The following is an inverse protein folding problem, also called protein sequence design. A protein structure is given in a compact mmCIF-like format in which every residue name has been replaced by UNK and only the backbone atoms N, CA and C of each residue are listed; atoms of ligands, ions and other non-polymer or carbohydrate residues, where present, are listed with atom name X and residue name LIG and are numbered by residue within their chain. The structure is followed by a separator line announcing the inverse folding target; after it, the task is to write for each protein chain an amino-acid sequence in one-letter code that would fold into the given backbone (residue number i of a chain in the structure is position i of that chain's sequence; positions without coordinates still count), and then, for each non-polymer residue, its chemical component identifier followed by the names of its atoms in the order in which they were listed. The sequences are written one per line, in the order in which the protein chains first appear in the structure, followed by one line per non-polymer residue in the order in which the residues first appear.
data_IF_669943372045
#
_entry.id   IF_669943372045
#
_cell.length_a   1.000
_cell.length_b   1.000
_cell.length_c   1.000
_cell.angle_alpha   90.00
_cell.angle_beta   90.00
_cell.angle_gamma   90.00
#
_symmetry.space_group_name_H-M   'P 1'
#
loop_
_entity.id
_entity.type
_entity.pdbx_description
1 polymer ?
#
# COMPACT_ATOMS: atom_id res chain seq x y z
N UNK A 1 18.62 24.31 0.27
CA UNK A 1 17.94 24.31 1.24
C UNK A 1 17.27 23.27 1.89
N UNK A 2 16.47 22.52 1.19
CA UNK A 2 15.22 21.48 1.73
C UNK A 2 16.10 20.38 2.07
N UNK A 3 17.27 19.91 1.60
CA UNK A 3 18.03 18.68 1.96
C UNK A 3 18.40 18.73 3.92
N UNK A 4 19.06 20.06 4.17
CA UNK A 4 19.64 20.05 5.27
C UNK A 4 18.65 19.83 5.91
N UNK A 5 17.49 21.14 5.90
CA UNK A 5 16.51 20.89 7.00
C UNK A 5 15.64 19.66 7.45
N UNK A 6 15.57 18.76 6.09
CA UNK A 6 14.88 17.14 6.90
C UNK A 6 16.28 16.58 7.37
N UNK A 7 17.41 16.79 6.87
CA UNK A 7 18.19 16.07 7.86
C UNK A 7 18.59 16.47 9.25
N UNK A 8 18.12 17.68 9.45
CA UNK A 8 17.90 18.23 10.89
C UNK A 8 16.61 17.53 11.89
N UNK A 9 15.97 17.76 10.98
CA UNK A 9 14.43 16.96 10.96
C UNK A 9 14.51 15.46 11.52
N UNK A 10 15.55 14.94 10.91
CA UNK A 10 15.89 13.41 11.28
C UNK A 10 16.70 13.24 12.02
N UNK A 11 18.07 14.08 12.67
CA UNK A 11 18.69 13.78 14.01
C UNK A 11 17.79 14.21 14.93
N UNK A 12 16.98 15.18 14.94
CA UNK A 12 16.34 15.61 16.01
C UNK A 12 15.41 14.44 16.68
N UNK A 13 14.69 14.31 15.31
CA UNK A 13 13.29 13.26 16.09
C UNK A 13 13.94 11.85 16.10
N UNK A 14 15.35 11.46 15.29
CA UNK A 14 14.90 10.13 15.44
C UNK A 14 15.47 9.34 16.25
N UNK A 15 16.54 9.91 17.32
CA UNK A 15 16.49 9.29 18.84
C UNK A 15 14.58 8.86 19.43
N UNK A 16 14.03 10.21 20.02
CA UNK A 16 12.66 9.62 20.39
C UNK A 16 11.95 8.61 19.28
N UNK A 17 12.07 8.46 18.21
CA UNK A 17 11.76 7.67 17.52
C UNK A 17 12.15 6.44 17.55
N UNK A 18 13.35 6.40 18.08
CA UNK A 18 14.26 4.79 18.27
C UNK A 18 13.80 4.13 19.90
N UNK A 19 12.90 5.26 20.76
CA UNK A 19 12.59 4.61 21.97
C UNK A 19 10.89 4.27 22.05
N UNK A 20 10.27 5.16 20.84
CA UNK A 20 9.03 4.65 21.19
C UNK A 20 8.41 3.43 20.73
N UNK A 21 8.06 2.87 21.56
CA UNK A 21 7.47 1.57 21.40
C UNK A 21 6.14 1.15 20.08
N UNK A 22 6.26 -0.11 19.78
CA UNK A 22 5.61 -0.31 18.29
C UNK A 22 4.51 -0.04 18.27
N UNK A 23 3.61 0.09 19.09
CA UNK A 23 2.56 0.48 19.53
C UNK A 23 1.86 2.18 18.77
N UNK A 24 2.54 2.65 19.76
CA UNK A 24 2.83 4.33 19.10
C UNK A 24 3.34 4.45 18.09
N UNK A 25 3.89 3.83 17.26
CA UNK A 25 4.76 4.16 16.02
C UNK A 25 3.68 3.99 14.91
N UNK A 26 2.66 2.60 15.07
CA UNK A 26 1.46 2.30 14.48
C UNK A 26 0.43 3.71 14.64
N UNK A 27 -0.04 4.33 16.00
CA UNK A 27 -0.66 5.49 16.21
C UNK A 27 0.07 6.15 15.26
N UNK A 28 0.91 6.83 15.27
CA UNK A 28 1.91 7.57 14.35
C UNK A 28 1.50 7.55 13.33
N UNK A 29 1.41 6.63 12.35
CA UNK A 29 0.96 5.87 11.01
C UNK A 29 -0.51 6.88 10.86
N UNK A 30 -1.16 5.99 11.50
CA UNK A 30 -2.81 6.19 11.36
C UNK A 30 -2.98 8.24 11.59
N UNK A 31 -2.80 8.45 12.34
CA UNK A 31 -2.34 9.89 12.77
C UNK A 31 -1.97 10.96 11.70
N UNK A 32 -0.75 10.39 11.20
CA UNK A 32 -0.28 10.91 9.97
C UNK A 32 -1.69 11.15 9.23
N UNK A 33 -2.25 9.50 8.56
CA UNK A 33 -2.78 9.25 7.36
C UNK A 33 -4.14 10.09 7.60
N UNK A 34 -4.69 10.32 8.71
CA UNK A 34 -5.90 11.15 9.17
C UNK A 34 -5.57 12.57 8.69
N UNK A 35 -4.15 13.23 9.56
CA UNK A 35 -3.68 14.50 8.90
C UNK A 35 -3.39 15.10 7.74
N UNK A 36 -3.35 13.88 6.90
CA UNK A 36 -3.14 14.04 5.41
C UNK A 36 -4.24 14.10 4.58
N UNK A 37 -5.66 13.35 4.78
CA UNK A 37 -6.66 13.15 4.60
C UNK A 37 -7.36 14.64 4.87
N UNK A 38 -7.46 15.20 6.09
CA UNK A 38 -7.63 16.16 6.50
C UNK A 38 -7.08 17.74 5.60
N UNK A 39 -5.66 18.22 5.85
CA UNK A 39 -5.30 18.43 4.88
C UNK A 39 -5.32 18.71 3.01
N UNK A 40 -5.43 17.82 3.12
CA UNK A 40 -6.15 17.33 1.76
C UNK A 40 -7.38 18.36 1.47
N UNK A 41 -8.34 17.99 1.62
CA UNK A 41 -9.38 18.50 2.10
C UNK A 41 -9.73 19.99 2.12
N UNK A 42 -9.15 20.72 3.15
CA UNK A 42 -8.69 21.98 3.56
C UNK A 42 -8.35 22.81 2.58
N UNK A 43 -6.83 22.08 1.62
CA UNK A 43 -6.13 22.92 0.69
C UNK A 43 -6.16 22.54 -0.25
N UNK A 44 -6.83 21.24 -1.01
CA UNK A 44 -6.72 20.99 -2.02
C UNK A 44 -8.50 20.61 -3.13
N UNK A 45 -9.13 21.07 -1.81
CA UNK A 45 -10.55 20.30 -2.19
C UNK A 45 -10.40 19.16 -2.36
N UNK A 46 -9.38 17.79 -2.25
CA UNK A 46 -9.39 16.26 -2.55
C UNK A 46 -10.13 15.68 -1.12
N UNK A 47 -11.22 14.91 -1.50
CA UNK A 47 -11.46 14.20 -0.53
C UNK A 47 -11.26 12.71 -1.09
N UNK A 48 -11.26 12.10 0.50
CA UNK A 48 -11.10 9.98 0.05
C UNK A 48 -12.42 9.91 0.23
N UNK A 49 -12.84 8.64 -0.56
CA UNK A 49 -13.66 7.53 -0.65
C UNK A 49 -13.40 6.45 -0.08
N UNK A 50 -13.95 5.78 0.29
CA UNK A 50 -13.45 3.76 0.53
C UNK A 50 -14.93 3.65 0.23
N UNK A 51 -14.68 2.32 -0.96
CA UNK A 51 -15.75 1.25 -1.32
C UNK A 51 -15.76 0.23 -0.98
N UNK A 52 -17.13 -0.69 -0.73
CA UNK A 52 -16.58 -2.44 -0.60
C UNK A 52 -16.01 -2.64 0.66
N UNK A 53 -15.66 -1.46 2.15
CA UNK A 53 -15.54 -1.61 3.39
C UNK A 53 -16.31 -3.25 3.95
N UNK A 54 -17.28 -3.65 3.81
CA UNK A 54 -17.65 -4.88 3.85
C UNK A 54 -17.11 -6.06 3.27
N UNK A 55 -15.90 -5.88 2.26
CA UNK A 55 -15.46 -6.91 1.20
C UNK A 55 -14.05 -7.18 2.71
N UNK A 56 -13.74 -6.79 3.23
CA UNK A 56 -13.15 -6.56 4.22
C UNK A 56 -12.71 -8.14 5.25
N UNK A 57 -11.56 -8.64 5.18
CA UNK A 57 -12.16 -10.23 5.66
C UNK A 57 -12.07 -9.98 7.18
N UNK A 58 -12.85 -10.40 7.91
CA UNK A 58 -13.55 -9.84 9.71
C UNK A 58 -11.73 -11.13 10.67
N UNK A 59 -10.87 -11.88 9.46
CA UNK A 59 -10.04 -12.62 9.71
C UNK A 59 -8.65 -11.64 10.22
N UNK A 60 -7.55 -11.12 10.69
CA UNK A 60 -6.80 -10.65 10.74
C UNK A 60 -5.55 -10.94 9.95
N UNK A 61 -5.60 -12.39 9.52
CA UNK A 61 -4.29 -13.01 8.40
C UNK A 61 -4.87 -13.07 7.15
N UNK A 62 -4.88 -11.97 6.09
CA UNK A 62 -5.41 -12.00 4.78
C UNK A 62 -4.27 -11.10 3.93
N UNK A 63 -3.74 -11.60 2.68
CA UNK A 63 -3.41 -10.39 1.52
C UNK A 63 -4.12 -9.33 1.34
N UNK A 64 -3.05 -8.01 0.83
CA UNK A 64 -3.83 -6.84 0.84
C UNK A 64 -3.30 -7.12 -0.83
N UNK A 65 -3.91 -7.15 -2.13
CA UNK A 65 -3.44 -6.54 -3.44
C UNK A 65 -3.90 -5.38 -4.09
N UNK A 66 -2.73 -4.15 -3.80
CA UNK A 66 -3.56 -3.07 -4.00
C UNK A 66 -2.83 -2.44 -5.34
N UNK A 67 -3.83 -1.96 -6.26
CA UNK A 67 -2.39 -1.52 -7.79
C UNK A 67 -1.67 0.08 -7.10
N UNK A 68 -0.81 0.44 -7.61
CA UNK A 68 0.26 1.26 -7.10
C UNK A 68 0.27 2.85 -8.18
N UNK A 69 -0.49 3.48 -8.07
CA UNK A 69 -0.17 4.98 -9.05
C UNK A 69 0.27 5.96 -8.25
N UNK A 70 0.40 6.28 -6.62
CA UNK A 70 0.68 7.78 -5.93
C UNK A 70 1.35 6.86 -5.03
N UNK A 71 1.53 8.14 -3.84
CA UNK A 71 1.76 7.64 -2.57
C UNK A 71 0.79 7.69 -1.60
N UNK A 72 -0.47 8.01 -2.40
CA UNK A 72 -1.64 8.24 -1.44
C UNK A 72 -2.27 7.09 -1.17
N UNK A 73 -2.27 5.97 -2.27
CA UNK A 73 -2.89 4.70 -1.37
C UNK A 73 -2.35 3.97 -0.09
N UNK A 74 -0.48 4.18 -0.50
CA UNK A 74 -0.01 3.64 0.84
C UNK A 74 -0.05 4.39 1.80
N UNK A 75 -0.80 5.75 1.82
CA UNK A 75 -0.87 6.57 3.43
C UNK A 75 -2.61 6.02 3.62
N UNK A 76 -3.59 5.87 3.03
CA UNK A 76 -4.77 6.19 3.22
C UNK A 76 -5.01 4.14 3.52
N UNK A 77 -4.50 3.64 2.80
CA UNK A 77 -5.08 2.13 3.20
C UNK A 77 -4.53 1.83 4.67
N UNK A 78 -3.33 2.42 4.82
CA UNK A 78 -3.23 2.35 6.62
C UNK A 78 -4.56 3.19 7.39
N UNK A 79 -5.01 3.95 6.90
CA UNK A 79 -6.77 4.37 7.63
C UNK A 79 -7.64 3.51 7.61
N UNK A 80 -8.08 2.90 6.45
CA UNK A 80 -8.94 2.07 6.04
C UNK A 80 -8.67 0.73 6.73
N UNK A 81 -7.37 0.08 6.79
CA UNK A 81 -7.03 -1.04 7.20
C UNK A 81 -6.24 -0.73 9.00
N UNK A 82 -6.53 -1.72 10.06
CA UNK A 82 -5.57 -1.35 10.84
C UNK A 82 -4.04 -2.00 10.84
N UNK A 83 -3.60 -0.58 10.18
CA UNK A 83 -1.51 -0.53 9.38
C UNK A 83 -1.36 -1.93 8.87
N UNK A 84 -1.33 -2.17 7.70
CA UNK A 84 -0.93 -3.39 7.66
C UNK A 84 0.19 -3.14 7.22
N UNK A 85 1.06 -4.58 7.64
CA UNK A 85 2.31 -4.79 7.33
C UNK A 85 2.92 -4.52 5.76
N UNK A 86 3.76 -3.68 5.15
CA UNK A 86 3.73 -3.39 4.19
C UNK A 86 4.86 -4.36 3.66
N UNK A 87 4.82 -4.91 2.49
CA UNK A 87 6.08 -5.45 1.28
C UNK A 87 6.68 -4.48 0.94
N UNK A 88 7.56 -3.97 1.64
CA UNK A 88 8.53 -2.88 0.84
C UNK A 88 9.81 -3.01 -0.16
N UNK A 89 10.11 -2.24 -0.54
CA UNK A 89 11.48 -2.35 -1.33
C UNK A 89 12.48 -1.97 -0.19
N UNK A 90 13.86 -2.70 -0.48
CA UNK A 90 15.00 -2.86 1.34
C UNK A 90 15.51 -1.83 0.99
N UNK A 91 15.54 -0.59 -0.13
CA UNK A 91 16.26 0.29 -0.40
C UNK A 91 15.68 1.44 0.38
N UNK A 92 14.08 1.32 1.11
CA UNK A 92 13.59 2.38 1.81
C UNK A 92 13.86 2.23 3.48
N UNK A 93 14.98 1.31 3.62
CA UNK A 93 15.34 0.91 5.30
C UNK A 93 16.59 2.44 5.24
N UNK A 94 16.88 2.38 3.98
CA UNK A 94 18.00 3.80 3.77
C UNK A 94 17.72 5.15 3.96
N UNK A 95 16.46 5.06 4.00
CA UNK A 95 15.78 6.42 3.98
C UNK A 95 15.92 6.82 5.74
N UNK A 96 16.34 7.66 6.14
CA UNK A 96 16.45 8.25 7.59
C UNK A 96 15.25 8.55 8.20
N UNK A 97 14.57 8.23 9.43
CA UNK A 97 13.15 8.31 10.18
C UNK A 97 12.42 7.42 9.28
N UNK A 98 11.81 7.33 7.70
CA UNK A 98 11.35 6.44 7.51
C UNK A 98 11.63 4.88 7.47
N UNK A 99 13.17 4.73 7.35
CA UNK A 99 13.28 3.13 7.35
C UNK A 99 12.96 2.72 8.50
N UNK A 100 13.56 4.03 9.89
CA UNK A 100 13.39 3.56 11.71
C UNK A 100 11.97 3.05 11.35
N UNK A 101 10.69 4.16 11.18
CA UNK A 101 9.46 3.85 11.27
C UNK A 101 8.75 2.36 10.75
N UNK A 102 9.72 1.81 9.25
CA UNK A 102 8.69 1.04 8.40
C UNK A 102 9.56 -0.29 9.00
N UNK A 103 10.72 -0.18 9.82
CA UNK A 103 11.39 -1.84 10.53
C UNK A 103 10.65 -1.79 12.19
N UNK A 104 10.46 -0.87 12.88
CA UNK A 104 9.52 -0.62 14.16
C UNK A 104 8.25 -1.15 13.53
N UNK A 105 7.61 -0.76 12.40
CA UNK A 105 6.01 -1.42 12.23
C UNK A 105 6.30 -2.57 11.46
N UNK A 106 7.04 -3.43 11.70
CA UNK A 106 7.47 -4.75 11.43
C UNK A 106 7.21 -4.94 9.44
N UNK A 107 7.63 -3.99 8.67
CA UNK A 107 7.34 -4.04 7.07
C UNK A 107 8.50 -5.30 6.58
N UNK A 108 8.07 -5.97 5.92
CA UNK A 108 8.30 -7.20 4.99
C UNK A 108 9.12 -6.41 4.32
N UNK A 109 10.68 -6.42 4.03
CA UNK A 109 11.74 -6.37 2.45
C UNK A 109 12.12 -6.80 1.86
N UNK A 110 12.31 -6.76 0.72
CA UNK A 110 12.29 -7.49 -0.66
C UNK A 110 13.85 -7.03 -1.56
N UNK A 111 14.95 -7.44 -1.54
CA UNK A 111 15.66 -7.38 -2.24
C UNK A 111 15.65 -7.66 -3.24
N UNK A 112 15.07 -7.04 -4.59
CA UNK A 112 14.27 -7.45 -5.77
C UNK A 112 15.62 -7.74 -6.69
N UNK A 113 16.84 -7.51 -6.58
CA UNK A 113 18.49 -8.05 -7.96
C UNK A 113 18.25 -9.39 -7.48
N UNK A 114 18.27 -10.26 -6.23
CA UNK A 114 18.13 -11.86 -5.72
C UNK A 114 17.30 -12.83 -6.12
N UNK A 115 16.39 -12.46 -7.38
CA UNK A 115 15.58 -13.16 -8.29
C UNK A 115 14.77 -14.36 -7.15
N UNK A 116 14.72 -15.73 -7.89
CA UNK A 116 13.70 -16.62 -6.73
C UNK A 116 14.16 -17.06 -5.24
N UNK A 117 15.37 -16.78 -5.05
CA UNK A 117 16.06 -17.33 -3.47
C UNK A 117 15.18 -16.19 -3.16
N UNK A 118 14.71 -14.68 -3.57
CA UNK A 118 14.70 -14.05 -2.43
C UNK A 118 12.59 -13.99 -2.47
N UNK A 119 12.37 -14.76 -3.17
CA UNK A 119 10.58 -14.85 -2.95
C UNK A 119 10.41 -15.81 -2.22
N UNK A 120 11.48 -17.17 -1.72
CA UNK A 120 11.00 -17.50 -1.01
C UNK A 120 11.47 -17.46 0.47
N UNK A 121 12.26 -16.16 0.15
CA UNK A 121 12.80 -15.43 1.94
C UNK A 121 11.90 -14.54 2.00
N UNK A 122 11.00 -14.13 1.04
CA UNK A 122 9.55 -13.30 1.74
C UNK A 122 8.78 -13.60 2.10
N UNK A 123 8.09 -14.75 1.49
CA UNK A 123 7.08 -15.59 1.73
C UNK A 123 7.15 -16.39 3.32
N UNK A 124 8.96 -16.68 3.47
CA UNK A 124 8.80 -17.23 5.13
C UNK A 124 8.88 -16.03 5.76
N UNK A 125 9.51 -14.98 5.40
CA UNK A 125 9.16 -13.92 6.11
C UNK A 125 8.17 -13.15 6.71
N UNK A 126 7.26 -13.41 5.55
CA UNK A 126 5.40 -12.60 6.07
C UNK A 126 4.84 -13.83 6.64
N UNK A 127 5.12 -15.12 6.56
CA UNK A 127 4.53 -16.28 7.62
C UNK A 127 5.05 -16.00 8.96
N UNK A 128 6.45 -15.98 8.87
CA UNK A 128 6.99 -15.79 10.42
C UNK A 128 6.25 -14.15 11.06
N UNK A 129 5.99 -12.92 10.17
CA UNK A 129 5.54 -11.48 10.64
C UNK A 129 4.33 -11.96 10.80
N UNK A 130 3.16 -12.60 9.87
CA UNK A 130 1.67 -12.84 10.20
C UNK A 130 1.69 -13.78 12.40
N UNK A 131 2.44 -14.60 12.03
CA UNK A 131 2.41 -15.77 13.21
C UNK A 131 3.08 -14.74 14.36
N UNK A 132 4.19 -13.69 14.29
CA UNK A 132 4.38 -13.25 15.98
C UNK A 132 3.08 -12.06 15.89
N UNK A 133 2.60 -11.13 14.58
CA UNK A 133 2.01 -10.16 14.91
C UNK A 133 0.82 -10.50 13.63
N UNK A 134 -0.41 -10.65 13.97
CA UNK A 134 -1.15 -11.27 13.03
C UNK A 134 -1.77 -9.77 12.45
N UNK A 135 -1.27 -9.52 11.50
CA UNK A 135 -1.73 -8.23 10.82
C UNK A 135 -2.21 -8.52 9.26
N UNK A 136 -2.69 -8.03 8.33
CA UNK A 136 -3.00 -8.08 7.17
C UNK A 136 -1.26 -7.54 6.43
N UNK A 137 -1.40 -8.57 5.13
CA UNK A 137 -0.26 -8.01 4.42
C UNK A 137 -0.44 -7.10 2.77
N UNK A 138 -0.09 -5.86 3.23
CA UNK A 138 -0.05 -5.28 1.78
C UNK A 138 0.81 -5.34 0.55
N UNK A 139 0.79 -5.92 -0.52
CA UNK A 139 1.47 -5.97 -1.24
C UNK A 139 1.42 -5.21 -2.57
N UNK A 140 2.04 -4.30 -3.43
CA UNK A 140 1.83 -3.39 -4.54
C UNK A 140 2.28 -3.98 -5.97
N UNK A 141 1.22 -5.30 -6.34
CA UNK A 141 1.83 -6.60 -7.46
C UNK A 141 2.55 -5.99 -8.83
N UNK A 142 2.31 -4.73 -9.02
CA UNK A 142 3.23 -3.91 -10.50
C UNK A 142 4.77 -3.80 -9.75
N UNK A 143 5.11 -3.62 -8.21
CA UNK A 143 6.67 -3.73 -8.16
C UNK A 143 6.86 -2.15 -7.85
N UNK A 144 6.02 -1.19 -8.72
CA UNK A 144 6.50 0.16 -8.82
C UNK A 144 5.41 0.83 -9.11
N UNK A 145 5.01 1.84 -9.05
CA UNK A 145 4.49 3.10 -9.49
C UNK A 145 3.80 3.08 -10.55
N UNK A 146 2.80 2.93 -11.11
CA UNK A 146 2.02 2.60 -12.31
C UNK A 146 1.16 4.28 -12.72
N UNK A 147 1.84 4.49 -14.22
CA UNK A 147 1.06 6.02 -14.52
C UNK A 147 -0.42 5.80 -14.42
N UNK A 148 -1.51 6.86 -14.15
CA UNK A 148 -2.87 6.36 -14.86
C UNK A 148 -3.48 5.96 -16.06
N UNK A 149 -3.87 5.09 -16.17
CA UNK A 149 -4.00 5.03 -17.40
C UNK A 149 -3.77 3.53 -18.47
N UNK A 150 -2.49 3.30 -17.36
CA UNK A 150 -1.69 2.26 -17.95
C UNK A 150 -1.80 1.21 -16.95
N UNK A 151 -1.95 0.14 -17.77
CA UNK A 151 -1.47 -1.83 -17.35
C UNK A 151 -0.62 -2.12 -17.48
N UNK A 152 0.07 -2.65 -16.42
CA UNK A 152 1.52 -3.31 -15.91
C UNK A 152 1.26 -5.45 -15.90
N UNK A 153 2.29 -6.03 -16.00
CA UNK A 153 1.95 -7.25 -15.60
C UNK A 153 2.25 -7.49 -14.45
N UNK A 154 2.00 -7.94 -13.52
CA UNK A 154 1.77 -8.39 -11.60
C UNK A 154 3.41 -9.09 -11.52
N UNK A 155 3.90 -8.95 -10.66
CA UNK A 155 5.27 -9.55 -10.32
C UNK A 155 4.22 -10.91 -9.53
N UNK A 156 5.33 -11.96 -9.80
CA UNK A 156 5.36 -13.35 -9.47
C UNK A 156 5.09 -13.38 -8.01
N UNK A 157 5.79 -11.96 -7.53
CA UNK A 157 5.73 -11.81 -5.59
C UNK A 157 4.06 -11.92 -5.00
N UNK A 158 2.89 -12.03 -5.65
CA UNK A 158 2.02 -11.85 -5.04
C UNK A 158 1.25 -13.01 -5.20
N UNK A 159 1.79 -13.79 -6.34
CA UNK A 159 0.94 -15.06 -6.08
C UNK A 159 1.66 -15.87 -5.92
N UNK A 160 3.23 -15.99 -5.39
CA UNK A 160 3.84 -16.36 -4.43
C UNK A 160 3.80 -16.57 -2.97
N UNK A 161 3.34 -15.13 -2.24
CA UNK A 161 2.53 -14.78 -1.02
C UNK A 161 1.29 -15.95 -1.23
N UNK A 162 -0.01 -15.82 -2.37
CA UNK A 162 -0.92 -16.31 -1.97
C UNK A 162 -0.87 -17.49 -1.82
N UNK A 163 -0.06 -18.07 -2.83
CA UNK A 163 0.11 -19.78 -2.92
C UNK A 163 0.92 -20.04 -1.67
N UNK A 164 1.79 -19.55 -0.82
CA UNK A 164 2.93 -19.92 0.31
C UNK A 164 1.99 -19.81 1.66
N UNK A 165 1.40 -18.65 1.65
CA UNK A 165 0.22 -18.19 2.51
C UNK A 165 -0.86 -19.14 3.13
N UNK A 166 -1.63 -19.40 2.04
CA UNK A 166 -3.26 -19.97 1.73
C UNK A 166 -3.56 -19.49 2.80
N UNK A 167 -3.90 -17.75 2.18
CA UNK A 167 -4.81 -16.88 2.97
C UNK A 167 -5.81 -16.30 1.45
N UNK A 168 -7.02 -15.78 2.28
CA UNK A 168 -7.68 -14.81 1.21
C UNK A 168 -6.80 -13.44 0.69
N UNK A 169 -7.14 -13.14 -0.56
CA UNK A 169 -6.05 -11.97 -1.01
C UNK A 169 -7.75 -11.02 -1.40
N UNK A 170 -7.51 -9.75 -1.16
CA UNK A 170 -8.36 -8.79 -0.77
C UNK A 170 -7.55 -7.97 -1.99
N UNK A 171 -8.36 -7.73 -3.00
CA UNK A 171 -7.89 -7.24 -4.26
C UNK A 171 -8.28 -5.52 -4.30
N UNK A 172 -7.16 -4.41 -4.49
CA UNK A 172 -7.67 -2.74 -4.29
C UNK A 172 -7.78 -2.24 -5.42
N UNK A 173 -8.82 -1.79 -5.80
CA UNK A 173 -8.59 -0.78 -6.72
C UNK A 173 -9.04 0.81 -6.79
N UNK A 174 -8.25 1.73 -7.11
CA UNK A 174 -7.98 2.85 -7.04
C UNK A 174 -7.64 3.78 -8.35
N UNK A 175 -8.09 5.17 -8.13
CA UNK A 175 -8.45 6.10 -8.54
C UNK A 175 -7.15 7.45 -8.61
N UNK A 176 -6.60 7.24 -7.21
CA UNK A 176 -5.78 8.14 -6.52
C UNK A 176 -4.74 8.84 -7.37
N UNK A 177 -3.93 8.39 -8.93
CA UNK A 177 -3.03 8.63 -9.30
C UNK A 177 -3.35 9.92 -10.11
N UNK A 178 -4.95 9.89 -10.45
CA UNK A 178 -5.63 11.04 -11.27
C UNK A 178 -5.93 12.32 -10.37
N UNK A 179 -5.52 12.25 -9.73
CA UNK A 179 -5.64 13.31 -8.18
C UNK A 179 -4.43 13.95 -7.98
N UNK A 180 -3.69 12.72 -7.31
CA UNK A 180 -2.30 12.72 -6.99
C UNK A 180 -1.25 12.35 -7.54
N UNK A 181 -0.63 12.70 -8.63
CA UNK A 181 0.28 11.88 -9.80
C UNK A 181 1.24 11.90 -9.37
N UNK A 182 2.02 10.48 -9.94
CA UNK A 182 3.87 10.52 -9.13
C UNK A 182 4.69 11.79 -9.12
N UNK A 183 5.44 11.97 -8.72
CA UNK A 183 6.21 13.01 -8.33
C UNK A 183 5.97 14.25 -9.04
N UNK A 184 4.69 14.47 -8.92
CA UNK A 184 4.21 16.00 -8.78
C UNK A 184 3.77 16.91 -7.64
N UNK A 185 4.17 18.07 -7.41
CA UNK A 185 3.67 18.58 -6.40
C UNK A 185 2.13 19.17 -6.56
N UNK A 186 1.86 18.76 -7.66
CA UNK A 186 0.45 20.05 -7.55
C UNK A 186 -0.64 18.45 -7.19
N UNK A 187 -1.88 19.43 -6.34
CA UNK A 187 -2.88 18.06 -6.49
C UNK A 187 -4.03 18.71 -6.71
N UNK A 188 -5.11 17.68 -7.54
CA UNK A 188 -6.24 18.30 -8.36
C UNK A 188 -7.15 18.06 -7.27
N UNK A 189 -8.40 18.89 -7.16
CA UNK A 189 -9.66 18.58 -6.60
C UNK A 189 -10.71 17.64 -6.65
N UNK A 190 -11.35 17.22 -5.82
CA UNK A 190 -12.53 16.38 -6.50
C UNK A 190 -12.50 15.01 -5.21
N UNK A 191 -12.42 13.64 -5.50
CA UNK A 191 -12.49 12.65 -4.76
C UNK A 191 -11.67 11.57 -5.32
N UNK A 192 -10.75 11.24 -4.72
CA UNK A 192 -9.91 9.58 -4.52
C UNK A 192 -10.65 8.65 -4.10
N UNK A 193 -11.38 7.42 -4.96
CA UNK A 193 -11.20 6.50 -4.70
C UNK A 193 -10.59 5.41 -4.07
N UNK A 194 -10.75 4.32 -2.95
CA UNK A 194 -10.02 3.49 -2.94
C UNK A 194 -11.56 2.47 -2.85
N UNK A 195 -11.37 1.05 -3.43
CA UNK A 195 -12.48 0.35 -3.49
C UNK A 195 -11.87 -1.31 -3.16
N UNK A 196 -12.27 -1.82 -2.25
CA UNK A 196 -11.97 -3.26 -1.53
C UNK A 196 -12.91 -3.99 -2.72
N UNK A 197 -12.40 -4.30 -3.34
CA UNK A 197 -12.97 -5.28 -4.08
C UNK A 197 -13.55 -7.16 -3.32
N UNK A 198 -14.01 -8.31 -4.08
CA UNK A 198 -14.53 -9.13 -3.41
C UNK A 198 -12.89 -10.54 -3.44
N UNK A 199 -12.91 -10.49 -2.19
CA UNK A 199 -12.01 -11.19 -1.63
C UNK A 199 -11.75 -12.84 -2.44
N UNK A 200 -10.99 -12.96 -3.13
CA UNK A 200 -10.11 -14.28 -3.83
C UNK A 200 -9.97 -15.46 -2.18
N UNK A 201 -10.64 -16.55 -2.17
CA UNK A 201 -10.17 -16.83 -1.53
C UNK A 201 -8.87 -18.14 -1.95
N UNK A 202 -8.23 -19.18 -0.81
CA UNK A 202 -7.16 -19.91 -0.84
C UNK A 202 -7.52 -20.44 -1.62
N UNK A 203 -6.84 -21.44 -2.63
CA UNK A 203 -6.91 -22.93 -3.17
C UNK A 203 -7.06 -22.54 -5.08
N UNK A 204 -7.13 -21.32 -5.38
CA UNK A 204 -7.07 -21.12 -6.69
C UNK A 204 -5.50 -21.79 -7.46
N UNK A 205 -5.23 -21.80 -8.66
CA UNK A 205 -3.91 -22.20 -9.08
C UNK A 205 -3.24 -20.92 -9.38
N UNK A 206 -2.17 -21.13 -9.68
CA UNK A 206 -1.23 -19.74 -9.88
C UNK A 206 -1.64 -18.89 -10.82
N UNK A 207 -2.10 -19.63 -11.97
CA UNK A 207 -2.48 -18.91 -13.18
C UNK A 207 -3.81 -18.25 -13.24
N UNK A 208 -4.89 -18.75 -12.57
CA UNK A 208 -6.22 -18.83 -12.22
C UNK A 208 -6.04 -17.90 -11.34
N UNK A 209 -5.36 -17.69 -10.43
CA UNK A 209 -5.43 -16.69 -9.21
C UNK A 209 -4.92 -14.63 -9.50
N UNK A 210 -3.67 -15.50 -10.74
CA UNK A 210 -3.00 -14.25 -11.24
C UNK A 210 -3.71 -13.23 -12.23
N UNK A 211 -5.08 -13.85 -12.82
CA UNK A 211 -5.66 -13.60 -14.00
C UNK A 211 -6.64 -13.06 -13.34
N UNK A 212 -7.20 -13.82 -12.08
CA UNK A 212 -8.61 -13.33 -11.56
C UNK A 212 -8.29 -12.07 -10.58
N UNK A 213 -7.27 -11.86 -10.45
CA UNK A 213 -6.37 -10.79 -9.23
C UNK A 213 -6.60 -9.42 -10.59
N UNK A 214 -5.22 -9.70 -11.29
CA UNK A 214 -5.70 -8.87 -12.53
C UNK A 214 -6.65 -8.30 -13.03
N UNK A 215 -7.21 -9.07 -13.43
CA UNK A 215 -8.66 -8.71 -14.24
C UNK A 215 -9.70 -7.59 -13.31
N UNK A 216 -9.49 -8.27 -11.45
CA UNK A 216 -10.84 -7.80 -10.64
C UNK A 216 -9.92 -6.09 -10.59
N UNK A 217 -8.60 -6.32 -10.30
CA UNK A 217 -7.67 -4.48 -9.97
C UNK A 217 -8.15 -3.68 -11.26
N UNK A 218 -7.32 -4.32 -12.44
CA UNK A 218 -7.27 -3.31 -13.52
C UNK A 218 -8.90 -3.03 -14.26
N UNK A 219 -9.97 -3.96 -14.18
CA UNK A 219 -10.63 -3.44 -14.65
C UNK A 219 -11.75 -2.44 -13.99
N UNK A 220 -11.56 -3.11 -12.59
CA UNK A 220 -12.06 -1.76 -11.74
C UNK A 220 -11.80 -0.20 -11.70
N UNK A 221 -10.22 -0.30 -11.75
CA UNK A 221 -9.08 0.97 -11.62
C UNK A 221 -9.44 1.80 -12.63
N UNK A 222 -9.97 1.16 -13.86
CA UNK A 222 -10.30 1.91 -15.09
C UNK A 222 -11.40 2.08 -15.23
N UNK A 223 -12.70 1.29 -14.39
CA UNK A 223 -13.89 2.28 -14.19
C UNK A 223 -13.63 3.72 -13.49
N UNK A 224 -12.79 3.13 -11.70
CA UNK A 224 -13.12 4.46 -11.16
C UNK A 224 -12.17 5.90 -12.11
N UNK A 225 -11.31 5.20 -13.02
CA UNK A 225 -10.53 6.51 -13.57
C UNK A 225 -11.88 7.11 -14.56
N UNK A 226 -12.08 6.83 -15.44
CA UNK A 226 -13.44 6.67 -16.07
C UNK A 226 -14.50 7.74 -15.61
N UNK A 227 -14.99 7.06 -14.33
CA UNK A 227 -15.67 8.23 -13.53
C UNK A 227 -14.88 9.62 -12.93
N UNK A 228 -14.07 9.16 -12.79
CA UNK A 228 -13.13 10.64 -12.19
C UNK A 228 -12.89 11.43 -13.62
N UNK A 229 -12.93 10.97 -14.80
CA UNK A 229 -12.48 11.85 -15.62
C UNK A 229 -13.94 13.01 -15.92
N UNK A 230 -15.32 11.92 -16.06
CA UNK A 230 -16.55 12.52 -16.69
C UNK A 230 -17.04 13.56 -14.72
N UNK A 231 -16.62 12.98 -13.65
CA UNK A 231 -17.04 13.90 -12.98
C UNK A 231 -16.02 15.32 -12.53
N UNK A 232 -14.82 15.10 -12.77
CA UNK A 232 -13.69 16.05 -12.64
C UNK A 232 -12.98 16.70 -14.14
N UNK A 233 -13.14 17.11 -14.83
CA UNK A 233 -12.49 17.01 -16.18
C UNK A 233 -11.43 17.65 -15.96
N UNK A 234 -10.20 17.04 -16.82
CA UNK A 234 -9.00 18.69 -16.21
C UNK A 234 -8.55 19.02 -17.21
#
# INVERSE_FOLDING_TARGET
MYKRQVLLICIFFAPILFFLPKIHMLGIIRFQSTHTKLSLKLFANLEVEYRGLENIPSTRKYLIAAKHQSLAEAIFLNEAIETPSIIAKKQLLFIPIVGLCFKKANFIYVDRRKGETNIQAMVNSAKRSMDNDPRPLLIFPEGTRTPVGERRPYKYGVTALYDGLKIPCLPVAINCGYFWSRRRFLRYPGKMVIEFLKPIEPGLDKTEFTEKLYNSIENQSDKLLEEAKIKYPK
#
